data_IF_602731848281
#
_entry.id   IF_602731848281
#
_cell.length_a   1.000
_cell.length_b   1.000
_cell.length_c   1.000
_cell.angle_alpha   90.00
_cell.angle_beta   90.00
_cell.angle_gamma   90.00
#
_symmetry.space_group_name_H-M   'P 1'
#
loop_
_entity.id
_entity.type
_entity.pdbx_description
1 polymer ?
#
# COMPACT_ATOMS: atom_id res chain seq x y z
N UNK A 1 -10.70 6.52 27.42
CA UNK A 1 -9.76 5.91 27.68
C UNK A 1 -9.11 5.89 28.75
N UNK A 2 -9.71 5.87 30.06
CA UNK A 2 -9.48 5.54 30.94
C UNK A 2 -9.41 4.29 31.72
N UNK A 3 -10.29 3.13 30.89
CA UNK A 3 -10.51 2.00 31.10
C UNK A 3 -9.23 1.23 31.37
N UNK A 4 -9.26 0.75 32.88
CA UNK A 4 -7.96 0.53 32.96
C UNK A 4 -7.97 -1.33 32.80
N UNK A 5 -8.49 -1.91 32.60
CA UNK A 5 -8.62 -3.43 32.31
C UNK A 5 -8.74 -3.46 30.65
N UNK A 6 -8.01 -4.84 30.15
CA UNK A 6 -8.09 -5.05 28.74
C UNK A 6 -9.21 -5.56 27.95
N UNK A 7 -9.85 -5.00 27.11
CA UNK A 7 -11.60 -5.17 26.62
C UNK A 7 -11.45 -7.12 26.59
N UNK A 8 -12.33 -7.86 26.68
CA UNK A 8 -12.58 -8.90 26.40
C UNK A 8 -12.45 -9.18 24.34
N UNK A 9 -12.14 -10.03 24.09
CA UNK A 9 -11.56 -10.65 22.58
C UNK A 9 -13.18 -10.43 21.72
N UNK A 10 -14.50 -10.47 22.46
CA UNK A 10 -15.86 -10.40 20.94
C UNK A 10 -15.95 -8.56 21.35
N UNK A 11 -15.58 -7.74 21.82
CA UNK A 11 -15.71 -6.29 21.75
C UNK A 11 -14.39 -5.94 20.44
N UNK A 12 -13.41 -6.97 20.18
CA UNK A 12 -12.51 -6.53 19.12
C UNK A 12 -13.39 -7.10 17.61
N UNK A 13 -14.37 -6.75 17.00
CA UNK A 13 -15.19 -6.58 15.81
C UNK A 13 -15.17 -5.34 15.17
N UNK A 14 -14.91 -6.07 13.99
CA UNK A 14 -15.20 -4.59 12.42
C UNK A 14 -16.19 -5.03 11.69
N UNK A 15 -17.13 -4.59 10.86
CA UNK A 15 -17.59 -4.47 9.81
C UNK A 15 -16.95 -4.97 8.64
N UNK A 16 -15.60 -4.29 8.92
CA UNK A 16 -14.68 -5.16 7.13
C UNK A 16 -13.69 -5.79 7.50
N UNK A 17 -13.35 -6.50 8.66
CA UNK A 17 -12.71 -7.54 8.77
C UNK A 17 -13.02 -9.28 9.76
N UNK A 18 -14.22 -8.68 9.97
CA UNK A 18 -15.05 -9.72 10.93
C UNK A 18 -14.38 -9.83 12.57
N UNK A 19 -14.15 -10.86 13.14
CA UNK A 19 -13.52 -10.99 14.34
C UNK A 19 -12.04 -11.68 14.37
N UNK A 20 -10.88 -10.84 15.36
CA UNK A 20 -9.92 -11.33 15.34
C UNK A 20 -9.80 -12.39 15.49
N UNK A 21 -8.67 -12.71 15.25
CA UNK A 21 -7.86 -14.17 15.86
C UNK A 21 -7.60 -14.43 17.06
N UNK A 22 -7.28 -15.69 18.03
CA UNK A 22 -6.82 -15.88 18.77
C UNK A 22 -5.73 -15.37 19.68
N UNK A 23 -4.33 -15.67 18.31
CA UNK A 23 -3.13 -15.11 18.08
C UNK A 23 -3.25 -14.00 18.38
N UNK A 24 -3.88 -13.11 17.04
CA UNK A 24 -3.93 -11.23 17.53
C UNK A 24 -4.12 -11.15 19.00
N UNK A 25 -5.33 -11.81 19.79
CA UNK A 25 -5.62 -10.74 21.19
C UNK A 25 -4.43 -11.44 22.05
N UNK A 26 -3.82 -12.50 22.18
CA UNK A 26 -2.83 -12.91 22.68
C UNK A 26 -1.28 -12.17 22.74
N UNK A 27 -1.77 -11.80 21.49
CA UNK A 27 -0.39 -10.82 21.11
C UNK A 27 -0.69 -9.84 21.81
N UNK A 28 -1.91 -8.37 21.84
CA UNK A 28 -2.46 -7.59 21.89
C UNK A 28 -2.13 -7.67 23.55
N UNK A 29 -2.72 -9.05 24.29
CA UNK A 29 -2.46 -9.49 26.15
C UNK A 29 -1.09 -9.24 26.10
N UNK A 30 -0.14 -9.54 24.91
CA UNK A 30 0.90 -9.64 25.87
C UNK A 30 1.85 -8.41 25.60
N UNK A 31 1.48 -7.45 24.91
CA UNK A 31 2.14 -6.15 24.85
C UNK A 31 1.47 -5.27 25.72
N UNK A 32 0.16 -5.58 26.03
CA UNK A 32 -0.44 -4.28 27.12
C UNK A 32 0.56 -4.93 28.40
N UNK A 33 0.77 -6.35 28.94
CA UNK A 33 1.47 -6.37 30.05
C UNK A 33 3.19 -6.22 30.16
N UNK A 34 3.63 -6.58 29.06
CA UNK A 34 5.24 -6.34 28.60
C UNK A 34 5.29 -4.91 29.06
N UNK A 35 4.29 -3.92 28.45
CA UNK A 35 4.70 -2.59 28.81
C UNK A 35 4.16 -1.99 29.64
N UNK A 36 3.43 -2.86 30.55
CA UNK A 36 2.25 -2.31 31.69
C UNK A 36 1.11 -1.15 31.60
N UNK A 37 0.85 -1.28 30.29
CA UNK A 37 0.00 -0.24 29.68
C UNK A 37 -1.46 -0.09 31.21
N UNK A 38 -1.29 0.88 31.90
CA UNK A 38 -2.51 1.42 32.93
C UNK A 38 -3.47 1.36 32.56
N UNK A 39 -3.91 1.91 31.21
CA UNK A 39 -5.11 1.92 30.85
C UNK A 39 -4.74 1.93 28.98
N UNK A 40 -6.22 1.95 28.55
CA UNK A 40 -6.94 1.93 26.94
C UNK A 40 -5.84 3.22 26.25
N UNK A 41 -5.85 4.57 27.28
CA UNK A 41 -5.10 5.53 26.58
C UNK A 41 -3.81 5.12 26.01
N UNK A 42 -3.14 4.76 27.07
CA UNK A 42 -1.28 4.14 27.11
C UNK A 42 -0.96 3.20 26.66
N UNK A 43 -2.21 2.22 25.77
CA UNK A 43 -2.02 1.23 25.15
C UNK A 43 -1.97 1.94 23.26
N UNK A 44 -2.91 2.99 23.55
CA UNK A 44 -3.12 3.29 21.97
C UNK A 44 -2.20 4.55 22.02
N UNK A 45 -1.65 5.14 23.12
CA UNK A 45 -0.12 6.03 23.08
C UNK A 45 1.02 5.34 22.28
N UNK A 46 1.27 3.97 23.00
CA UNK A 46 2.54 3.00 22.45
C UNK A 46 2.14 2.87 20.76
N UNK A 47 0.58 2.26 20.80
CA UNK A 47 0.89 1.93 19.07
C UNK A 47 0.94 3.34 18.56
N UNK A 48 0.20 4.28 18.94
CA UNK A 48 0.12 5.27 17.63
C UNK A 48 1.75 5.56 17.76
N UNK A 49 2.93 5.83 18.82
CA UNK A 49 4.08 6.07 19.21
C UNK A 49 5.01 4.86 18.11
N UNK A 50 4.81 3.70 17.74
CA UNK A 50 5.23 2.71 16.67
C UNK A 50 4.98 2.71 15.88
N UNK A 51 3.66 3.15 15.56
CA UNK A 51 3.06 3.57 13.94
C UNK A 51 4.19 5.11 12.99
N UNK A 52 4.39 6.01 14.05
CA UNK A 52 5.25 7.00 14.17
C UNK A 52 6.37 6.57 13.38
N UNK A 53 6.98 6.12 14.21
CA UNK A 53 8.30 5.98 14.14
C UNK A 53 8.81 5.17 13.69
N UNK A 54 7.51 4.00 13.14
CA UNK A 54 7.90 2.93 12.02
C UNK A 54 7.77 4.06 10.31
N UNK A 55 7.05 4.69 10.54
CA UNK A 55 6.43 6.01 9.03
C UNK A 55 8.05 6.73 9.47
N UNK A 56 8.19 7.45 10.18
CA UNK A 56 9.75 8.13 10.41
C UNK A 56 11.09 7.38 10.30
N UNK A 57 11.22 5.88 10.30
CA UNK A 57 12.31 5.08 9.34
C UNK A 57 12.22 4.60 8.02
N UNK A 58 11.07 4.72 7.94
CA UNK A 58 10.65 4.36 6.38
C UNK A 58 10.94 5.54 5.32
N UNK A 59 10.42 7.16 5.95
CA UNK A 59 10.43 7.95 4.75
C UNK A 59 11.97 8.59 5.27
N UNK A 60 12.51 8.69 6.77
CA UNK A 60 14.23 8.79 5.98
C UNK A 60 15.08 8.03 5.36
N UNK A 61 14.62 7.00 5.09
CA UNK A 61 15.22 6.33 4.47
C UNK A 61 14.93 6.30 2.53
N UNK A 62 13.80 6.50 2.68
CA UNK A 62 13.24 7.14 1.15
C UNK A 62 13.92 8.33 0.85
N UNK A 63 13.84 9.31 1.76
CA UNK A 63 14.26 10.72 1.57
C UNK A 63 16.09 10.72 1.40
N UNK A 64 16.56 9.59 2.07
CA UNK A 64 17.98 9.37 1.66
C UNK A 64 18.46 9.18 0.44
N UNK A 65 17.60 7.61 0.19
CA UNK A 65 17.64 7.16 -1.42
C UNK A 65 17.06 8.10 -2.44
N UNK A 66 16.32 8.82 -2.47
CA UNK A 66 15.67 9.85 -3.27
C UNK A 66 16.39 11.03 -3.14
N UNK A 67 17.42 11.63 -2.51
CA UNK A 67 18.45 12.40 -2.64
C UNK A 67 20.08 11.43 -3.72
N UNK A 68 19.79 10.54 -3.18
CA UNK A 68 21.25 9.90 -3.58
C UNK A 68 20.89 9.39 -5.07
N UNK A 69 19.94 8.85 -5.78
CA UNK A 69 19.35 8.43 -6.80
C UNK A 69 19.01 9.72 -7.54
N UNK A 70 18.57 10.68 -7.38
CA UNK A 70 17.66 11.31 -8.11
C UNK A 70 18.39 12.93 -8.25
N UNK A 71 19.05 13.32 -6.78
CA UNK A 71 19.31 14.52 -6.66
C UNK A 71 18.37 15.39 -6.04
N UNK A 72 17.29 14.58 -5.83
CA UNK A 72 15.36 15.56 -5.52
C UNK A 72 15.32 14.92 -4.26
N UNK A 73 14.88 15.53 -3.22
CA UNK A 73 14.51 16.41 -1.80
C UNK A 73 12.36 15.37 -2.04
N UNK A 74 12.06 14.11 -1.56
CA UNK A 74 10.71 14.09 -1.80
C UNK A 74 9.66 14.70 -1.26
N UNK A 75 10.56 15.45 0.27
CA UNK A 75 9.54 16.64 1.17
C UNK A 75 9.08 17.65 -0.01
N UNK A 76 9.52 17.98 -0.76
CA UNK A 76 8.99 19.03 -1.58
C UNK A 76 7.99 18.87 -2.92
N UNK A 77 7.83 17.29 -2.64
CA UNK A 77 6.39 17.00 -3.61
C UNK A 77 5.64 16.53 -3.01
N UNK A 78 4.21 16.77 -3.51
CA UNK A 78 2.64 16.14 -3.13
C UNK A 78 3.16 14.67 -2.91
N UNK A 79 3.44 14.42 -4.04
CA UNK A 79 3.34 12.36 -4.31
C UNK A 79 4.58 12.04 -4.89
N UNK A 80 4.79 10.30 -4.49
CA UNK A 80 5.60 9.96 -5.26
C UNK A 80 5.97 9.87 -6.90
N UNK A 81 4.45 9.98 -7.14
CA UNK A 81 4.62 10.38 -8.89
C UNK A 81 5.08 11.49 -9.19
N UNK A 82 4.78 12.63 -8.54
CA UNK A 82 5.68 13.97 -8.89
C UNK A 82 7.14 14.23 -8.69
N UNK A 83 7.64 13.36 -7.62
CA UNK A 83 8.93 13.05 -7.42
C UNK A 83 9.47 12.48 -8.50
N UNK A 84 8.96 11.65 -9.14
CA UNK A 84 9.15 10.61 -10.22
C UNK A 84 9.29 11.15 -11.36
N UNK A 85 8.42 11.77 -11.80
CA UNK A 85 8.13 12.36 -12.96
C UNK A 85 8.98 13.25 -13.47
N UNK A 86 9.26 14.14 -11.92
CA UNK A 86 10.58 15.27 -12.16
C UNK A 86 11.68 14.51 -12.30
N UNK A 87 11.96 13.69 -11.31
CA UNK A 87 13.42 12.35 -11.57
C UNK A 87 14.03 12.04 -12.62
N UNK A 88 12.54 11.66 -13.84
CA UNK A 88 12.69 10.95 -14.94
C UNK A 88 13.17 12.10 -16.29
N UNK A 89 12.29 13.52 -16.15
CA UNK A 89 13.30 14.32 -16.91
C UNK A 89 14.24 14.58 -16.48
N UNK A 90 14.57 14.90 -14.98
CA UNK A 90 16.30 15.05 -14.74
C UNK A 90 17.21 14.51 -15.72
N UNK A 91 16.73 12.96 -15.12
CA UNK A 91 17.68 11.98 -16.09
C UNK A 91 17.29 11.61 -17.15
N UNK A 92 16.41 12.10 -18.01
CA UNK A 92 16.27 11.54 -19.62
C UNK A 92 16.93 13.47 -20.06
N UNK A 93 16.83 14.29 -19.67
CA UNK A 93 17.60 15.34 -20.24
C UNK A 93 15.91 16.07 -21.08
N UNK A 94 14.80 14.99 -21.41
CA UNK A 94 13.76 15.79 -22.31
C UNK A 94 13.21 16.86 -21.43
N UNK A 95 12.62 17.76 -22.35
CA UNK A 95 11.99 18.97 -22.54
C UNK A 95 10.56 18.64 -23.22
N UNK A 96 9.75 18.16 -22.40
CA UNK A 96 7.99 18.11 -22.79
C UNK A 96 7.25 19.43 -23.20
N UNK A 97 6.92 19.60 -24.43
CA UNK A 97 6.33 20.63 -25.15
C UNK A 97 4.33 20.39 -24.35
N UNK A 98 4.10 21.73 -24.49
CA UNK A 98 2.60 21.96 -24.02
C UNK A 98 2.15 21.82 -25.14
N UNK A 99 1.00 21.27 -24.74
CA UNK A 99 -0.12 21.07 -26.32
C UNK A 99 -0.60 22.26 -26.36
N UNK A 100 -0.63 22.66 -27.99
CA UNK A 100 -1.01 23.50 -28.66
C UNK A 100 -2.32 24.11 -28.97
N UNK A 101 -2.77 22.92 -29.33
CA UNK A 101 -4.19 22.19 -30.10
C UNK A 101 -4.98 20.99 -29.37
N UNK A 102 -6.32 21.35 -29.74
CA UNK A 102 -6.90 20.06 -29.09
C UNK A 102 -6.86 18.40 -29.86
N UNK A 103 -6.07 18.94 -31.39
CA UNK A 103 -6.08 17.46 -32.33
C UNK A 103 -4.84 16.23 -31.44
N UNK A 104 -3.51 17.12 -30.72
CA UNK A 104 -2.82 16.40 -29.60
C UNK A 104 -3.46 15.89 -28.54
N UNK A 105 -3.91 16.62 -28.01
CA UNK A 105 -4.53 16.20 -26.92
C UNK A 105 -4.96 14.84 -27.01
N UNK A 106 -6.17 15.48 -28.39
CA UNK A 106 -7.14 13.77 -28.98
C UNK A 106 -6.26 12.55 -29.08
N UNK A 107 -4.94 12.78 -29.72
CA UNK A 107 -3.99 11.67 -30.12
C UNK A 107 -3.37 10.80 -28.77
N UNK A 108 -3.10 11.68 -27.80
CA UNK A 108 -2.79 11.06 -27.00
C UNK A 108 -3.56 10.45 -26.14
N UNK A 109 -4.72 10.62 -25.97
CA UNK A 109 -5.99 10.30 -24.82
C UNK A 109 -6.19 8.95 -25.70
N UNK A 110 -6.59 8.96 -26.84
CA UNK A 110 -7.00 7.94 -27.37
C UNK A 110 -5.84 6.76 -27.56
N UNK A 111 -4.56 7.25 -27.48
CA UNK A 111 -3.39 6.18 -27.33
C UNK A 111 -2.91 5.80 -25.84
N UNK A 112 -3.83 6.28 -24.87
CA UNK A 112 -3.80 6.12 -23.57
C UNK A 112 -4.56 4.23 -23.58
N UNK A 113 -3.86 3.58 -22.53
CA UNK A 113 -4.28 2.12 -22.72
C UNK A 113 -3.59 1.95 -21.32
N UNK A 114 -4.10 0.90 -20.45
CA UNK A 114 -3.73 -0.22 -18.92
C UNK A 114 -3.04 -1.27 -19.94
N UNK A 115 -2.16 -1.37 -18.96
CA UNK A 115 -1.76 -3.19 -18.70
C UNK A 115 -2.86 -3.91 -19.15
N UNK A 116 -2.55 -4.73 -20.38
CA UNK A 116 -2.88 -5.74 -21.28
C UNK A 116 -3.11 -7.17 -20.27
N UNK A 117 -4.50 -7.20 -19.61
CA UNK A 117 -5.02 -8.58 -18.94
C UNK A 117 -5.57 -9.65 -19.76
N UNK A 118 -4.87 -10.65 -19.99
CA UNK A 118 -5.60 -11.91 -20.85
C UNK A 118 -5.92 -12.95 -19.88
N UNK A 119 -7.07 -13.28 -19.80
CA UNK A 119 -8.28 -14.64 -19.46
C UNK A 119 -7.92 -15.86 -20.80
N UNK A 120 -7.17 -16.51 -20.65
CA UNK A 120 -6.82 -17.48 -21.90
C UNK A 120 -7.22 -18.48 -21.44
N UNK A 121 -8.46 -19.37 -21.98
CA UNK A 121 -8.60 -21.04 -21.49
C UNK A 121 -7.42 -21.34 -22.19
N UNK A 122 -6.85 -22.29 -21.28
CA UNK A 122 -6.03 -23.38 -21.14
C UNK A 122 -6.66 -24.78 -22.30
N UNK A 123 -5.53 -24.49 -23.03
CA UNK A 123 -5.93 -25.99 -23.67
C UNK A 123 -6.24 -27.35 -22.86
N UNK A 124 -7.37 -27.97 -22.48
CA UNK A 124 -7.46 -28.81 -21.59
C UNK A 124 -8.14 -30.01 -22.61
N UNK A 125 -7.65 -31.67 -22.48
CA UNK A 125 -8.20 -32.63 -23.12
C UNK A 125 -8.71 -33.46 -22.26
N UNK A 126 -9.91 -34.06 -22.32
CA UNK A 126 -9.85 -35.25 -20.96
C UNK A 126 -9.48 -36.58 -21.41
N UNK A 127 -8.99 -37.16 -20.45
CA UNK A 127 -7.97 -38.40 -20.74
C UNK A 127 -8.74 -39.62 -20.04
N UNK A 128 -10.11 -39.37 -20.47
CA UNK A 128 -11.42 -40.46 -19.86
C UNK A 128 -11.96 -40.88 -20.85
N UNK A 129 -12.25 -42.02 -21.31
CA UNK A 129 -12.35 -42.99 -22.34
C UNK A 129 -13.99 -42.40 -22.40
N UNK A 130 -14.99 -42.42 -21.08
CA UNK A 130 -15.94 -42.13 -21.22
C UNK A 130 -16.39 -40.50 -21.43
N UNK A 131 -15.84 -39.89 -21.30
CA UNK A 131 -16.13 -38.32 -21.43
C UNK A 131 -15.98 -38.16 -23.17
N UNK A 132 -17.40 -37.60 -23.69
CA UNK A 132 -17.49 -37.63 -25.29
C UNK A 132 -16.49 -36.39 -25.82
N UNK A 133 -16.73 -36.25 -27.02
CA UNK A 133 -16.01 -35.64 -27.92
C UNK A 133 -15.62 -33.91 -28.15
N UNK A 134 -17.03 -33.45 -26.86
CA UNK A 134 -16.78 -32.31 -26.63
C UNK A 134 -16.16 -31.67 -25.50
N UNK A 135 -14.76 -32.68 -25.20
CA UNK A 135 -14.37 -31.85 -24.17
C UNK A 135 -12.80 -32.52 -24.47
#
# INVERSE_FOLDING_TARGET
FQETEFPPIHEFYSTLKSKISQDDYKHAQKVWKKFRCKNLGKYYDLYLKTDILSLADIWTEFQKMSIEYYELDPSHYVSASSLFWNGMLKISGVRIELFTDMAMHDFIEKAKHGGISIACQRYFKANNPKIGKEF
#
